data_IF_915744467080
#
_entry.id   IF_915744467080
#
_cell.length_a   1.000
_cell.length_b   1.000
_cell.length_c   1.000
_cell.angle_alpha   90.00
_cell.angle_beta   90.00
_cell.angle_gamma   90.00
#
_symmetry.space_group_name_H-M   'P 1'
#
loop_
_entity.id
_entity.type
_entity.pdbx_description
1 polymer ?
#
# COMPACT_ATOMS: atom_id res chain seq x y z
N UNK A 1 13.81 -4.86 32.85
CA UNK A 1 12.50 -4.77 31.91
C UNK A 1 12.38 -3.39 31.95
N UNK A 2 11.58 -3.44 30.78
CA UNK A 2 11.79 -1.92 30.09
C UNK A 2 9.97 -2.21 29.33
N UNK A 3 9.56 -0.84 29.47
CA UNK A 3 8.28 -0.74 28.56
C UNK A 3 8.19 0.73 27.76
N UNK A 4 8.02 0.38 26.35
CA UNK A 4 7.74 1.27 25.52
C UNK A 4 6.18 1.35 25.16
N UNK A 5 5.80 2.42 25.31
CA UNK A 5 4.29 3.10 24.55
C UNK A 5 4.26 4.01 23.37
N UNK A 6 4.33 3.54 22.42
CA UNK A 6 4.28 4.14 20.92
C UNK A 6 2.64 4.64 21.13
N UNK A 7 2.36 6.04 21.10
CA UNK A 7 0.51 6.55 20.95
C UNK A 7 0.47 6.44 19.59
N UNK A 8 -0.91 6.36 19.00
CA UNK A 8 -2.20 6.12 17.88
C UNK A 8 -1.11 7.71 17.22
N UNK A 9 -1.19 8.70 17.73
CA UNK A 9 -0.20 9.74 17.37
C UNK A 9 0.99 9.63 16.58
N UNK A 10 1.78 9.14 17.08
CA UNK A 10 3.08 8.38 16.58
C UNK A 10 3.36 8.14 15.36
N UNK A 11 1.95 7.11 15.22
CA UNK A 11 1.96 6.66 13.80
C UNK A 11 0.69 7.68 12.70
N UNK A 12 0.26 8.36 13.57
CA UNK A 12 -0.43 10.00 12.78
C UNK A 12 0.16 10.29 12.02
N UNK A 13 1.04 10.68 12.85
CA UNK A 13 2.08 11.98 12.34
C UNK A 13 3.36 10.84 11.61
N UNK A 14 3.53 10.12 11.76
CA UNK A 14 4.45 9.33 10.41
C UNK A 14 3.94 9.16 9.59
N UNK A 15 2.43 8.70 9.55
CA UNK A 15 1.88 8.42 7.93
C UNK A 15 1.75 9.55 7.05
N UNK A 16 1.33 11.18 7.89
CA UNK A 16 1.48 12.36 7.74
C UNK A 16 2.66 12.89 6.24
N UNK A 17 3.98 12.35 7.74
CA UNK A 17 5.49 13.03 6.93
C UNK A 17 5.36 11.97 5.38
N UNK A 18 5.02 10.70 5.56
CA UNK A 18 5.19 9.78 4.37
C UNK A 18 4.40 10.30 3.07
N UNK A 19 3.17 10.79 3.81
CA UNK A 19 2.50 11.12 2.81
C UNK A 19 2.56 12.68 1.90
N UNK A 20 3.17 13.38 3.08
CA UNK A 20 3.57 14.81 2.47
C UNK A 20 4.65 14.26 1.56
N UNK A 21 5.35 13.20 2.04
CA UNK A 21 7.12 12.67 1.16
C UNK A 21 6.34 12.50 -0.16
N UNK A 22 4.83 12.16 -0.21
CA UNK A 22 4.74 11.56 -1.80
C UNK A 22 5.14 10.04 -1.77
N UNK A 23 5.59 9.47 -0.35
CA UNK A 23 5.89 8.24 -0.24
C UNK A 23 4.59 6.77 -0.54
N UNK A 24 3.56 7.49 -0.68
CA UNK A 24 2.11 6.61 -1.16
C UNK A 24 1.90 6.73 -2.48
N UNK A 25 2.84 7.19 -3.42
CA UNK A 25 2.43 7.33 -5.06
C UNK A 25 3.36 6.07 -5.51
N UNK A 26 2.73 5.02 -6.47
CA UNK A 26 3.54 3.55 -7.30
C UNK A 26 2.72 4.34 -8.10
N UNK A 27 3.92 4.40 -9.77
CA UNK A 27 3.83 3.57 -10.87
C UNK A 27 3.91 2.27 -11.17
N UNK A 28 3.00 1.39 -11.71
CA UNK A 28 3.59 0.24 -12.24
C UNK A 28 3.23 0.42 -13.55
N UNK A 29 4.59 0.14 -13.91
CA UNK A 29 4.60 -0.29 -15.82
C UNK A 29 5.41 -1.50 -16.11
N UNK A 30 5.23 -1.50 -17.91
CA UNK A 30 6.14 -2.67 -18.06
C UNK A 30 7.61 -3.56 -17.40
N UNK A 31 8.24 -2.43 -17.28
CA UNK A 31 9.88 -2.52 -16.59
C UNK A 31 9.67 -3.17 -14.93
N UNK A 32 7.91 -2.89 -14.30
CA UNK A 32 7.80 -2.93 -13.29
C UNK A 32 7.31 -4.19 -13.04
N UNK A 33 6.59 -4.95 -13.88
CA UNK A 33 5.52 -6.20 -13.64
C UNK A 33 6.28 -7.12 -13.10
N UNK A 34 6.07 -7.76 -11.45
CA UNK A 34 6.61 -8.92 -11.19
C UNK A 34 6.11 -10.30 -11.57
N UNK A 35 5.10 -10.27 -12.08
CA UNK A 35 4.19 -11.65 -12.40
C UNK A 35 3.67 -11.38 -13.60
N UNK A 36 3.15 -10.22 -14.11
CA UNK A 36 2.05 -10.66 -15.88
C UNK A 36 2.41 -9.71 -16.01
N UNK A 37 2.05 -9.58 -17.96
CA UNK A 37 2.47 -8.34 -18.57
C UNK A 37 0.69 -7.28 -18.35
N UNK A 38 0.42 -6.44 -17.58
CA UNK A 38 -0.75 -6.12 -17.80
C UNK A 38 -0.68 -4.94 -19.54
N UNK A 39 -1.64 -5.13 -20.05
CA UNK A 39 -1.77 -4.93 -21.08
C UNK A 39 -3.51 -4.35 -21.62
N UNK A 40 -3.75 -3.75 -23.06
CA UNK A 40 -5.37 -3.79 -23.19
C UNK A 40 -5.64 -4.40 -23.83
N UNK A 41 -5.29 -5.22 -23.76
CA UNK A 41 -6.09 -6.40 -24.39
C UNK A 41 -6.88 -7.21 -23.45
N UNK A 42 -5.60 -6.98 -21.94
CA UNK A 42 -6.65 -7.62 -21.02
C UNK A 42 -7.83 -6.71 -20.68
N UNK A 43 -7.70 -5.15 -20.60
CA UNK A 43 -8.76 -4.54 -20.16
C UNK A 43 -9.88 -4.86 -21.56
N UNK A 44 -9.14 -5.27 -22.28
CA UNK A 44 -10.47 -4.83 -23.69
C UNK A 44 -11.22 -6.29 -23.54
N UNK A 45 -10.85 -7.45 -23.11
CA UNK A 45 -11.90 -8.71 -22.35
C UNK A 45 -12.65 -8.23 -21.76
N UNK A 46 -12.25 -7.49 -20.96
CA UNK A 46 -13.59 -7.03 -20.18
C UNK A 46 -14.20 -5.72 -20.36
N UNK A 47 -13.80 -4.46 -21.17
CA UNK A 47 -14.10 -3.38 -21.47
C UNK A 47 -14.12 -3.33 -22.93
N UNK A 48 -15.31 -3.94 -23.83
CA UNK A 48 -14.93 -3.73 -25.18
C UNK A 48 -14.34 -2.74 -25.52
N UNK A 49 -14.94 -1.42 -25.27
CA UNK A 49 -14.50 0.09 -25.56
C UNK A 49 -12.93 -0.13 -26.04
N UNK A 50 -12.18 -0.63 -24.77
CA UNK A 50 -10.89 -0.78 -25.11
C UNK A 50 -10.21 -1.13 -25.94
N UNK A 51 -10.83 -2.62 -26.34
CA UNK A 51 -10.55 -3.02 -27.66
C UNK A 51 -10.40 -2.66 -28.89
N UNK A 52 -11.77 -1.26 -28.91
CA UNK A 52 -11.64 -0.50 -29.96
C UNK A 52 -10.74 0.55 -30.48
N UNK A 53 -10.26 0.20 -28.77
CA UNK A 53 -9.34 1.94 -29.28
C UNK A 53 -7.62 1.32 -29.66
N UNK A 54 -7.47 0.32 -30.25
CA UNK A 54 -6.56 -0.77 -30.88
C UNK A 54 -6.76 -1.88 -30.81
N UNK A 55 -6.04 -2.00 -32.35
CA UNK A 55 -5.63 -3.79 -33.11
C UNK A 55 -5.06 -4.34 -32.35
N UNK A 56 -3.61 -3.54 -32.23
CA UNK A 56 -2.60 -4.14 -31.47
C UNK A 56 -2.52 -3.54 -29.90
N UNK A 57 -2.29 -4.95 -29.20
CA UNK A 57 -2.36 -4.67 -27.50
C UNK A 57 -0.91 -3.56 -27.24
N UNK A 58 -1.67 -3.10 -26.22
CA UNK A 58 -0.05 -1.71 -26.08
C UNK A 58 -0.31 -2.31 -24.49
N UNK A 59 1.02 -1.86 -23.61
CA UNK A 59 1.36 -1.91 -22.40
C UNK A 59 0.40 -0.99 -21.81
N UNK A 60 0.02 -1.60 -20.47
CA UNK A 60 -0.94 -0.27 -19.30
C UNK A 60 0.31 -0.02 -18.53
N UNK A 61 0.14 1.34 -18.08
CA UNK A 61 0.87 1.95 -17.14
C UNK A 61 -0.42 1.88 -16.19
N UNK A 62 -0.45 1.99 -15.03
CA UNK A 62 -1.00 2.59 -13.79
C UNK A 62 -0.29 3.00 -12.68
N UNK A 63 -1.08 4.96 -12.63
CA UNK A 63 -0.11 5.45 -11.51
C UNK A 63 -1.45 5.73 -10.21
N UNK A 64 -1.12 4.84 -9.28
CA UNK A 64 -1.90 4.66 -7.92
C UNK A 64 -0.98 6.45 -6.74
N UNK A 65 -1.57 7.05 -6.17
CA UNK A 65 -1.45 7.83 -5.65
C UNK A 65 -2.81 8.21 -4.42
N UNK A 66 -2.36 8.45 -2.93
CA UNK A 66 -2.99 8.64 -2.52
C UNK A 66 -3.46 10.19 -1.99
N UNK A 67 -5.48 9.83 -2.07
CA UNK A 67 -5.91 11.61 -2.44
C UNK A 67 -5.74 12.28 -0.66
N UNK A 68 -5.25 11.88 0.46
CA UNK A 68 -5.39 12.34 1.57
C UNK A 68 -4.26 11.49 2.35
N UNK A 69 -4.26 11.82 3.76
CA UNK A 69 -3.10 11.33 4.60
C UNK A 69 -4.02 10.02 5.25
N UNK A 70 -3.20 8.63 5.24
CA UNK A 70 -3.89 7.88 5.23
C UNK A 70 -4.28 7.45 7.26
N UNK A 71 -5.09 6.79 7.49
CA UNK A 71 -6.04 7.25 8.59
C UNK A 71 -5.53 5.70 9.35
N UNK A 72 -5.22 5.88 10.85
CA UNK A 72 -4.77 5.36 11.30
C UNK A 72 -5.14 5.13 12.49
N UNK A 73 -5.83 3.76 13.17
CA UNK A 73 -6.70 3.49 14.39
C UNK A 73 -5.57 2.47 14.94
N UNK A 74 -6.09 2.21 16.84
CA UNK A 74 -5.52 1.65 16.89
C UNK A 74 -6.39 1.01 18.40
N UNK A 75 -7.14 -0.24 17.81
CA UNK A 75 -8.04 -0.82 18.74
C UNK A 75 -7.48 -2.30 19.34
N UNK A 76 -8.05 -2.31 20.46
CA UNK A 76 -7.33 -3.66 20.92
C UNK A 76 -7.59 -5.13 19.97
N UNK A 77 -6.14 -5.52 20.10
CA UNK A 77 -5.82 -6.30 19.41
C UNK A 77 -5.48 -6.21 17.81
N UNK A 78 -5.58 -4.75 17.53
CA UNK A 78 -6.19 -4.61 16.03
C UNK A 78 -5.33 -3.21 15.91
N UNK A 79 -4.25 -2.98 14.60
CA UNK A 79 -3.33 -2.10 13.89
C UNK A 79 -4.09 -1.89 12.65
N UNK A 80 -5.21 -0.84 12.34
CA UNK A 80 -5.65 -0.36 10.87
C UNK A 80 -5.10 0.76 10.21
N UNK A 81 -5.09 0.86 9.01
CA UNK A 81 -4.77 1.41 8.31
C UNK A 81 -5.87 2.05 6.95
N UNK A 82 -6.63 2.94 7.02
CA UNK A 82 -7.30 2.99 5.83
C UNK A 82 -6.87 4.23 5.08
N UNK A 83 -6.46 3.39 3.30
CA UNK A 83 -6.15 4.42 2.48
C UNK A 83 -7.02 4.58 1.35
N UNK A 84 -7.36 6.12 0.98
CA UNK A 84 -8.05 7.06 0.27
C UNK A 84 -7.21 7.45 -0.92
N UNK A 85 -7.32 6.99 -2.26
CA UNK A 85 -6.85 7.11 -3.30
C UNK A 85 -7.29 7.15 -4.72
N UNK A 86 -6.05 7.42 -5.48
CA UNK A 86 -6.78 7.14 -6.77
C UNK A 86 -6.20 6.20 -7.79
N UNK A 87 -5.95 6.30 -9.01
CA UNK A 87 -5.69 5.36 -10.16
C UNK A 87 -6.00 5.93 -11.45
N UNK A 88 -4.78 6.50 -11.98
CA UNK A 88 -4.86 6.54 -13.29
C UNK A 88 -4.69 5.32 -14.38
N UNK A 89 -5.25 4.93 -15.03
CA UNK A 89 -5.37 3.97 -15.88
C UNK A 89 -4.81 4.35 -17.50
N UNK A 90 -3.12 3.91 -18.05
CA UNK A 90 -2.93 4.88 -19.24
C UNK A 90 -2.68 3.40 -20.59
N UNK A 91 -2.87 3.51 -21.55
CA UNK A 91 -2.15 3.04 -22.45
C UNK A 91 -0.91 3.70 -22.95
N UNK A 92 0.17 3.20 -23.14
CA UNK A 92 1.46 3.19 -23.75
C UNK A 92 1.69 3.01 -24.80
N UNK A 93 1.82 4.08 -26.22
CA UNK A 93 1.92 3.79 -27.18
C UNK A 93 3.27 3.57 -27.93
N UNK A 94 3.56 3.25 -29.31
CA UNK A 94 4.83 2.89 -29.74
C UNK A 94 5.88 3.92 -30.09
N UNK A 95 5.20 4.98 -30.03
CA UNK A 95 6.00 6.25 -29.85
C UNK A 95 6.68 7.06 -27.97
N UNK A 96 6.03 5.94 -27.02
CA UNK A 96 6.32 6.52 -25.92
C UNK A 96 5.26 6.84 -24.91
N UNK A 97 4.02 8.15 -26.00
CA UNK A 97 3.43 8.56 -25.50
C UNK A 97 2.47 8.07 -24.54
N UNK A 98 1.43 8.26 -23.67
CA UNK A 98 0.92 7.67 -22.75
C UNK A 98 -0.83 8.33 -23.40
N UNK A 99 -1.96 7.66 -23.34
CA UNK A 99 -2.87 7.83 -23.41
C UNK A 99 -4.01 7.68 -22.02
N UNK A 100 -4.80 8.29 -21.64
CA UNK A 100 -5.56 7.92 -20.25
C UNK A 100 -6.67 7.21 -20.58
N UNK A 101 -6.74 6.28 -20.41
CA UNK A 101 -7.94 5.08 -20.88
C UNK A 101 -8.88 5.93 -19.45
N UNK A 102 -9.34 5.84 -18.13
CA UNK A 102 -9.88 5.90 -17.49
C UNK A 102 -9.28 5.92 -16.03
N UNK A 103 -9.73 6.98 -15.12
CA UNK A 103 -9.55 7.20 -13.58
C UNK A 103 -10.35 6.26 -12.75
N UNK A 104 -10.03 6.10 -11.35
CA UNK A 104 -11.05 5.50 -10.38
C UNK A 104 -10.34 5.75 -9.14
N UNK A 105 -10.99 6.12 -7.83
CA UNK A 105 -10.98 6.57 -6.61
C UNK A 105 -11.01 5.05 -6.51
N UNK A 106 -9.97 4.60 -5.38
CA UNK A 106 -9.88 3.52 -4.23
C UNK A 106 -9.96 4.10 -2.87
N UNK A 107 -10.47 3.06 -1.92
CA UNK A 107 -10.39 3.07 -0.90
C UNK A 107 -10.24 1.61 -0.80
N UNK A 108 -8.93 1.50 0.43
CA UNK A 108 -8.16 0.13 0.96
C UNK A 108 -8.25 0.12 2.53
N UNK A 109 -9.03 -0.52 3.06
CA UNK A 109 -8.89 -1.21 4.55
C UNK A 109 -8.17 -2.56 4.86
N UNK A 110 -6.41 -1.72 5.54
CA UNK A 110 -5.79 -2.43 5.55
C UNK A 110 -5.79 -2.81 7.31
N UNK A 111 -5.17 -3.65 7.63
CA UNK A 111 -4.31 -4.24 8.75
C UNK A 111 -2.91 -4.40 8.55
N UNK A 112 -2.50 -4.16 9.85
CA UNK A 112 -1.21 -4.03 10.21
C UNK A 112 -0.28 -5.25 11.66
N UNK A 113 0.18 -6.16 10.53
CA UNK A 113 0.98 -6.82 11.48
C UNK A 113 2.34 -6.46 12.38
N UNK A 114 2.61 -6.39 13.67
CA UNK A 114 3.98 -5.90 13.88
C UNK A 114 5.01 -6.84 14.26
N UNK A 115 6.07 -6.47 13.76
CA UNK A 115 7.39 -7.35 14.22
C UNK A 115 8.21 -6.60 14.99
N UNK A 116 9.32 -7.37 16.21
CA UNK A 116 10.25 -6.68 16.40
C UNK A 116 11.57 -7.88 16.28
N UNK A 117 12.70 -6.90 15.65
CA UNK A 117 13.60 -7.60 14.92
C UNK A 117 14.94 -6.62 15.13
N UNK A 118 16.30 -7.27 14.96
CA UNK A 118 17.16 -6.70 15.13
C UNK A 118 17.01 -5.30 16.06
N UNK A 119 16.35 -4.70 17.35
CA UNK A 119 16.16 -3.89 18.12
C UNK A 119 15.10 -2.77 16.84
N UNK A 120 14.17 -3.34 15.68
CA UNK A 120 13.59 -2.71 15.37
C UNK A 120 11.94 -2.81 15.27
N UNK A 121 11.08 -2.27 15.22
CA UNK A 121 9.81 -2.43 15.30
C UNK A 121 9.02 -2.17 13.38
N UNK A 122 8.93 -3.73 13.10
CA UNK A 122 8.68 -4.12 12.00
C UNK A 122 7.54 -4.07 11.67
N UNK A 123 6.59 -3.81 10.22
CA UNK A 123 5.49 -3.68 9.93
C UNK A 123 5.08 -5.13 8.77
N UNK A 124 3.74 -5.25 8.38
CA UNK A 124 3.95 -5.91 7.66
C UNK A 124 2.33 -5.34 7.54
N UNK A 125 2.35 -4.97 5.93
CA UNK A 125 0.51 -4.87 5.70
C UNK A 125 -0.13 -6.05 4.68
N UNK A 126 -1.56 -5.88 5.90
CA UNK A 126 -2.23 -6.56 4.86
C UNK A 126 -3.65 -6.27 4.68
N UNK A 127 -3.76 -6.72 3.65
CA UNK A 127 -4.83 -6.05 2.44
C UNK A 127 -6.36 -6.79 3.67
N UNK A 128 -7.35 -5.85 3.78
CA UNK A 128 -8.63 -6.60 4.40
C UNK A 128 -9.53 -6.59 3.28
N UNK A 129 -9.97 -5.24 2.49
CA UNK A 129 -10.84 -4.64 1.77
C UNK A 129 -10.52 -3.97 0.89
N UNK A 130 -11.10 -3.92 -0.28
CA UNK A 130 -11.03 -2.84 -1.32
C UNK A 130 -12.46 -2.38 -2.14
N UNK A 131 -12.21 -1.28 -2.42
CA UNK A 131 -13.23 -0.60 -3.06
C UNK A 131 -13.11 0.14 -4.45
N UNK A 132 -13.83 0.22 -5.30
CA UNK A 132 -13.20 1.31 -6.64
C UNK A 132 -14.51 1.76 -6.77
N UNK A 133 -14.54 2.60 -7.19
CA UNK A 133 -15.41 4.06 -8.23
C UNK A 133 -15.10 4.52 -9.39
N UNK A 134 -15.57 4.51 -10.15
CA UNK A 134 -15.38 5.27 -11.43
C UNK A 134 -15.14 6.63 -11.00
N UNK A 135 -14.34 7.26 -11.78
CA UNK A 135 -14.32 9.13 -11.84
C UNK A 135 -14.37 9.23 -13.07
N UNK A 136 -13.47 9.11 -13.93
CA UNK A 136 -13.40 9.54 -15.01
C UNK A 136 -12.97 8.51 -16.38
N UNK A 137 -13.66 8.35 -17.24
CA UNK A 137 -13.73 7.22 -18.33
C UNK A 137 -13.48 8.21 -19.91
N UNK A 138 -12.48 7.67 -20.49
CA UNK A 138 -12.09 8.42 -21.66
C UNK A 138 -12.88 7.46 -22.93
N UNK A 139 -12.50 5.94 -22.49
CA UNK A 139 -12.83 4.82 -22.76
C UNK A 139 -14.93 4.55 -22.88
N UNK A 140 -15.35 5.24 -22.97
CA UNK A 140 -16.60 5.24 -22.89
C UNK A 140 -17.33 4.64 -21.40
N UNK A 141 -18.60 4.28 -21.08
CA UNK A 141 -19.10 3.52 -19.92
C UNK A 141 -19.15 1.71 -19.72
N UNK A 142 -18.57 1.68 -18.70
CA UNK A 142 -18.46 0.42 -18.26
C UNK A 142 -18.49 0.27 -17.08
N UNK A 143 -18.76 -1.16 -16.75
CA UNK A 143 -19.08 -1.44 -14.59
C UNK A 143 -17.69 -1.67 -14.18
N UNK A 144 -17.57 -1.05 -13.44
CA UNK A 144 -16.28 -0.92 -12.11
C UNK A 144 -16.08 -2.47 -11.67
N UNK A 145 -17.13 -3.55 -11.52
CA UNK A 145 -17.37 -4.53 -10.67
C UNK A 145 -16.60 -5.53 -11.73
N UNK A 146 -16.40 -5.53 -12.80
CA UNK A 146 -15.56 -6.00 -14.04
C UNK A 146 -14.78 -6.09 -13.71
N UNK A 147 -13.87 -5.20 -13.43
CA UNK A 147 -12.42 -5.42 -13.20
C UNK A 147 -11.81 -5.25 -11.92
N UNK A 148 -12.69 -5.64 -10.66
CA UNK A 148 -12.60 -5.58 -9.80
C UNK A 148 -11.47 -6.88 -8.66
N UNK A 149 -11.48 -8.02 -10.02
CA UNK A 149 -10.60 -8.76 -9.80
C UNK A 149 -9.58 -8.82 -10.64
N UNK A 150 -9.00 -8.16 -11.77
CA UNK A 150 -7.42 -8.35 -11.93
C UNK A 150 -7.58 -6.81 -11.28
N UNK A 151 -7.92 -5.45 -10.58
CA UNK A 151 -7.77 -4.84 -10.05
C UNK A 151 -7.06 -5.33 -8.62
N UNK A 152 -7.50 -6.01 -8.17
CA UNK A 152 -7.18 -6.52 -6.63
C UNK A 152 -6.39 -7.55 -6.35
N UNK A 153 -5.62 -8.40 -7.97
CA UNK A 153 -4.43 -9.24 -7.94
C UNK A 153 -3.31 -7.97 -8.05
N UNK A 154 -3.45 -7.26 -9.22
CA UNK A 154 -2.37 -5.82 -9.25
C UNK A 154 -2.23 -5.43 -7.88
N UNK A 155 -3.04 -4.90 -6.89
CA UNK A 155 -2.66 -4.35 -5.65
C UNK A 155 -1.85 -5.86 -4.35
N UNK A 156 -2.78 -6.53 -4.73
CA UNK A 156 -1.99 -7.90 -3.82
C UNK A 156 -0.46 -7.99 -4.54
N UNK A 157 -0.14 -8.04 -6.10
CA UNK A 157 0.68 -8.43 -6.16
C UNK A 157 2.06 -8.01 -6.16
N UNK A 158 1.78 -6.46 -6.56
CA UNK A 158 2.97 -5.69 -6.84
C UNK A 158 3.30 -4.26 -5.70
N UNK A 159 1.51 -3.98 -5.34
CA UNK A 159 1.65 -2.99 -4.47
C UNK A 159 1.74 -3.25 -3.01
N UNK A 160 0.92 -4.57 -2.61
CA UNK A 160 0.99 -4.82 -1.29
C UNK A 160 2.74 -5.11 -0.67
N UNK A 161 3.23 -6.08 -1.50
CA UNK A 161 4.07 -6.35 -1.86
C UNK A 161 5.74 -5.46 -1.51
N UNK A 162 5.50 -3.68 -2.58
CA UNK A 162 6.76 -2.79 -1.93
C UNK A 162 6.49 -2.05 -0.98
N UNK A 163 5.12 -2.13 -0.39
CA UNK A 163 4.86 -1.16 0.99
C UNK A 163 5.59 -2.64 1.70
N UNK A 164 5.30 -3.48 1.92
CA UNK A 164 6.05 -4.58 2.84
C UNK A 164 7.28 -4.66 2.96
N UNK A 165 7.58 -4.50 1.64
CA UNK A 165 9.62 -4.11 1.47
C UNK A 165 9.82 -3.28 1.94
N UNK A 166 9.31 -2.11 2.14
CA UNK A 166 9.74 -0.83 2.67
C UNK A 166 9.28 -0.46 4.43
N UNK A 167 8.11 -1.59 4.77
CA UNK A 167 7.67 -1.44 6.17
C UNK A 167 8.73 -2.65 7.30
N UNK A 168 9.10 -3.72 6.52
CA UNK A 168 10.01 -4.73 6.78
C UNK A 168 11.68 -4.12 7.55
N UNK A 169 11.74 -2.77 6.16
CA UNK A 169 13.00 -1.96 6.37
C UNK A 169 12.83 -1.91 8.91
N UNK A 170 12.02 -1.75 8.97
CA UNK A 170 11.40 -1.31 10.43
C UNK A 170 12.02 -0.12 10.98
N UNK A 171 11.60 0.85 11.78
CA UNK A 171 11.63 1.92 12.62
C UNK A 171 12.82 1.16 13.88
N UNK A 172 13.77 2.22 14.09
CA UNK A 172 14.37 1.51 15.09
C UNK A 172 14.04 1.90 16.63
N UNK A 173 14.02 1.02 17.49
CA UNK A 173 13.43 1.57 19.40
C UNK A 173 14.29 2.31 19.53
N UNK A 174 14.22 3.31 20.75
CA UNK A 174 14.78 3.66 21.17
C UNK A 174 15.94 3.15 22.00
N UNK A 175 17.21 3.14 21.80
CA UNK A 175 18.16 2.53 21.99
C UNK A 175 18.84 3.30 22.75
N UNK A 176 19.53 2.37 24.46
CA UNK A 176 20.12 2.87 25.42
C UNK A 176 21.49 2.08 24.91
N UNK A 177 22.51 2.62 25.78
CA UNK A 177 23.95 2.40 25.67
C UNK A 177 24.30 1.13 26.30
N UNK A 178 24.80 0.43 25.55
CA UNK A 178 25.13 -1.08 26.06
C UNK A 178 23.75 -1.56 26.59
N UNK A 179 22.37 -1.57 26.19
CA UNK A 179 21.09 -2.35 26.24
C UNK A 179 21.24 -2.95 24.79
N UNK A 180 20.44 -4.17 25.61
CA UNK A 180 19.62 -4.83 24.32
C UNK A 180 18.59 -5.46 24.65
N UNK A 181 17.67 -5.29 23.54
CA UNK A 181 16.52 -5.63 23.97
C UNK A 181 15.89 -7.46 24.11
N UNK A 182 15.67 -8.32 24.98
CA UNK A 182 15.42 -9.30 25.13
C UNK A 182 14.05 -9.98 25.11
N UNK A 183 13.74 -11.17 24.32
CA UNK A 183 12.53 -11.09 24.75
C UNK A 183 11.22 -10.24 24.20
N UNK A 184 10.93 -9.41 23.57
CA UNK A 184 10.09 -8.51 23.17
C UNK A 184 8.42 -8.81 22.84
N UNK A 185 7.61 -8.71 23.78
CA UNK A 185 5.99 -9.15 23.46
C UNK A 185 5.42 -7.84 22.67
N UNK A 186 4.74 -7.76 22.15
CA UNK A 186 3.92 -6.30 21.40
C UNK A 186 2.55 -6.42 21.68
N UNK A 187 1.49 -5.88 22.36
CA UNK A 187 0.38 -5.77 22.44
C UNK A 187 0.04 -4.79 21.96
N UNK A 188 -0.95 -4.56 21.44
CA UNK A 188 -1.93 -3.21 20.66
C UNK A 188 -2.93 -3.19 21.64
N UNK A 189 -3.34 -1.70 22.07
CA UNK A 189 -4.11 -1.21 23.10
C UNK A 189 -4.92 -0.38 22.36
N UNK A 190 -6.47 0.47 23.04
CA UNK A 190 -7.27 1.74 22.67
C UNK A 190 -6.09 2.60 22.51
N UNK A 191 -5.62 3.14 21.41
CA UNK A 191 -4.82 4.39 21.11
C UNK A 191 -3.31 4.19 21.44
N UNK A 192 -2.62 3.14 21.81
CA UNK A 192 -0.78 2.90 21.79
C UNK A 192 -1.03 1.84 21.49
N UNK A 193 0.31 1.20 20.64
CA UNK A 193 1.04 0.09 20.85
C UNK A 193 1.88 -0.29 22.47
N UNK A 194 2.13 -1.15 22.99
CA UNK A 194 2.77 -1.26 23.84
C UNK A 194 3.93 -2.60 24.05
N UNK A 195 4.86 -2.48 23.86
CA UNK A 195 6.05 -3.24 23.88
C UNK A 195 6.56 -3.58 25.47
N UNK A 196 6.71 -4.50 25.79
CA UNK A 196 6.93 -5.50 27.01
C UNK A 196 8.37 -6.05 26.86
N UNK A 197 9.49 -5.53 27.11
CA UNK A 197 10.77 -6.47 27.04
C UNK A 197 11.68 -6.20 28.10
N UNK A 198 12.25 -7.68 28.56
CA UNK A 198 13.25 -7.87 29.06
C UNK A 198 14.53 -7.05 28.46
N UNK A 199 15.82 -6.58 29.59
CA UNK A 199 17.12 -5.83 28.95
C UNK A 199 18.27 -6.75 29.46
N UNK A 200 19.24 -7.09 28.53
CA UNK A 200 20.15 -6.97 28.87
C UNK A 200 21.36 -6.51 28.68
N UNK A 201 22.23 -6.10 29.56
CA UNK A 201 23.46 -4.82 29.81
C UNK A 201 24.59 -5.59 29.14
N UNK A 202 24.75 -5.30 28.26
CA UNK A 202 26.15 -5.54 27.42
C UNK A 202 27.29 -4.74 28.06
N UNK A 203 28.45 -5.57 29.04
CA UNK A 203 29.54 -5.26 29.67
C UNK A 203 30.87 -5.20 28.76
#
# INVERSE_FOLDING_TARGET
MLYLAFSEYFFQTSSFAYYTAGAFNKTIAEETYSYFNISTEIFGSIIPEVAKYSVTPYPVMLKLMATETPLISLQPDSFTLEIQGSMEVFAVLPDSTTQSLFTMNITANTSIALNIFNQKLMGSLCLNRLQFSLTHSNVGFFEVSLLENILSYILQTEVIPSANAKLSKGFPLPNLANVTLTRPHITIVQGYVLISTDVHYNH
#
